data_IF_583075376830
#
_entry.id   IF_583075376830
#
_cell.length_a   1.000
_cell.length_b   1.000
_cell.length_c   1.000
_cell.angle_alpha   90.00
_cell.angle_beta   90.00
_cell.angle_gamma   90.00
#
_symmetry.space_group_name_H-M   'P 1'
#
loop_
_entity.id
_entity.type
_entity.pdbx_description
1 polymer ?
#
# COMPACT_ATOMS: atom_id res chain seq x y z
N UNK A 1 16.86 24.81 29.96
CA UNK A 1 16.75 26.33 29.59
C UNK A 1 16.52 24.73 28.03
N UNK A 2 15.31 25.53 27.49
CA UNK A 2 14.83 24.72 26.37
C UNK A 2 15.75 25.83 25.17
N UNK A 3 15.90 25.29 24.08
CA UNK A 3 16.47 25.87 22.91
C UNK A 3 15.88 26.99 22.74
N UNK A 4 16.30 28.01 22.39
CA UNK A 4 15.85 29.29 21.18
C UNK A 4 15.06 28.37 19.78
N UNK A 5 14.33 28.41 19.70
CA UNK A 5 13.87 27.80 18.10
C UNK A 5 14.08 29.09 17.49
N UNK A 6 14.88 28.97 16.23
CA UNK A 6 15.29 30.06 15.24
C UNK A 6 14.62 29.89 14.43
N UNK A 7 14.47 31.59 13.67
CA UNK A 7 14.24 31.12 12.36
C UNK A 7 14.77 30.23 10.91
N UNK A 8 16.10 30.01 11.38
CA UNK A 8 16.97 29.45 10.88
C UNK A 8 16.47 27.61 11.31
N UNK A 9 16.24 27.24 12.13
CA UNK A 9 15.43 25.88 12.34
C UNK A 9 14.20 25.64 11.49
N UNK A 10 13.59 26.60 11.66
CA UNK A 10 11.99 26.19 10.74
C UNK A 10 12.79 25.93 8.76
N UNK A 11 13.46 27.66 8.79
CA UNK A 11 14.13 26.79 7.12
C UNK A 11 14.83 25.22 7.13
N UNK A 12 15.59 25.03 8.48
CA UNK A 12 16.20 23.49 8.03
C UNK A 12 15.21 22.24 8.02
N UNK A 13 13.99 22.60 8.51
CA UNK A 13 13.33 21.53 8.94
C UNK A 13 12.29 21.50 7.86
N UNK A 14 12.03 22.79 6.74
CA UNK A 14 11.71 23.26 5.39
C UNK A 14 12.31 22.29 4.20
N UNK A 15 14.03 22.21 4.39
CA UNK A 15 14.78 21.38 3.87
C UNK A 15 14.49 19.95 3.67
N UNK A 16 14.87 19.43 5.48
CA UNK A 16 14.48 18.19 5.65
C UNK A 16 13.50 17.63 4.62
N UNK A 17 11.96 18.26 5.64
CA UNK A 17 10.29 17.85 4.96
C UNK A 17 10.78 17.69 2.94
N UNK A 18 11.20 18.23 2.31
CA UNK A 18 11.56 18.19 1.26
C UNK A 18 12.93 16.86 0.46
N UNK A 19 13.47 16.84 1.65
CA UNK A 19 14.53 15.53 1.32
C UNK A 19 13.25 14.30 1.58
N UNK A 20 12.47 14.40 2.48
CA UNK A 20 11.29 13.13 2.41
C UNK A 20 10.55 13.26 1.81
N UNK A 21 10.19 14.40 1.40
CA UNK A 21 9.08 14.12 0.04
C UNK A 21 9.65 13.45 -0.87
N UNK A 22 11.06 13.44 -1.55
CA UNK A 22 11.99 12.97 -2.30
C UNK A 22 11.95 11.45 -2.33
N UNK A 23 12.43 11.30 -0.82
CA UNK A 23 12.47 9.79 -0.72
C UNK A 23 11.11 9.00 -0.32
N UNK A 24 10.00 9.73 -0.02
CA UNK A 24 8.56 8.86 -0.25
C UNK A 24 7.96 8.73 -1.38
N UNK A 25 8.45 9.52 -2.27
CA UNK A 25 8.25 9.38 -3.96
C UNK A 25 8.67 8.31 -4.13
N UNK A 26 10.05 8.14 -4.15
CA UNK A 26 11.09 6.92 -4.80
C UNK A 26 10.36 5.63 -4.09
N UNK A 27 10.04 5.75 -2.41
CA UNK A 27 8.90 4.40 -2.04
C UNK A 27 7.63 4.13 -2.72
N UNK A 28 7.44 5.01 -2.84
CA UNK A 28 6.14 4.79 -3.93
C UNK A 28 5.97 4.42 -5.07
N UNK A 29 6.90 4.64 -5.61
CA UNK A 29 7.30 3.94 -6.78
C UNK A 29 7.83 2.59 -6.93
N UNK A 30 8.96 2.58 -5.85
CA UNK A 30 9.40 0.99 -5.61
C UNK A 30 8.12 -0.01 -5.35
N UNK A 31 6.82 0.57 -4.68
CA UNK A 31 5.67 0.03 -4.14
C UNK A 31 5.01 -0.70 -4.92
N UNK A 32 4.51 0.52 -5.78
CA UNK A 32 3.51 0.37 -6.92
C UNK A 32 4.25 -0.58 -8.15
N UNK A 33 5.91 -0.89 -8.03
CA UNK A 33 6.39 -1.80 -9.08
C UNK A 33 6.43 -3.20 -8.20
N UNK A 34 6.70 -3.16 -6.83
CA UNK A 34 5.79 -4.68 -5.98
C UNK A 34 4.66 -5.67 -6.22
N UNK A 35 3.57 -4.25 -6.37
CA UNK A 35 2.35 -4.29 -6.08
C UNK A 35 2.02 -5.19 -7.90
N UNK A 36 2.29 -4.57 -8.85
CA UNK A 36 2.70 -4.99 -9.98
C UNK A 36 2.87 -6.62 -10.27
N UNK A 37 4.03 -7.19 -9.51
CA UNK A 37 4.56 -7.95 -9.43
C UNK A 37 3.96 -9.11 -8.66
N UNK A 38 2.93 -8.63 -7.46
CA UNK A 38 1.97 -9.25 -7.20
C UNK A 38 0.66 -10.03 -7.55
N UNK A 39 0.90 -8.91 -8.48
CA UNK A 39 -0.44 -9.00 -9.43
C UNK A 39 -0.80 -10.00 -10.50
N UNK A 40 0.74 -9.88 -11.10
CA UNK A 40 1.07 -10.93 -12.27
C UNK A 40 1.77 -12.36 -11.66
N UNK A 41 2.11 -12.23 -10.19
CA UNK A 41 2.16 -13.82 -9.21
C UNK A 41 0.63 -14.06 -9.17
N UNK A 42 -0.24 -13.46 -8.68
CA UNK A 42 -1.49 -14.05 -8.53
C UNK A 42 -2.44 -14.29 -10.05
N UNK A 43 -2.09 -14.20 -10.94
CA UNK A 43 -2.14 -14.31 -12.21
C UNK A 43 -1.52 -15.69 -12.66
N UNK A 44 -0.48 -15.72 -12.23
CA UNK A 44 0.21 -17.43 -12.80
C UNK A 44 -0.49 -18.11 -11.43
N UNK A 45 -0.88 -18.24 -10.17
CA UNK A 45 -1.36 -18.88 -9.14
C UNK A 45 -3.02 -19.15 -9.91
N UNK A 46 -3.72 -19.09 -10.41
CA UNK A 46 -5.02 -18.59 -11.13
C UNK A 46 -4.73 -19.60 -12.23
N UNK A 47 -3.39 -18.98 -13.11
CA UNK A 47 -3.09 -20.28 -14.43
C UNK A 47 -2.48 -21.39 -13.76
N UNK A 48 -2.64 -21.90 -13.01
CA UNK A 48 -1.78 -23.17 -12.38
C UNK A 48 -3.04 -23.89 -11.77
N UNK A 49 -3.95 -23.31 -11.21
CA UNK A 49 -5.11 -23.78 -10.43
C UNK A 49 -6.26 -24.16 -12.01
N UNK A 50 -5.82 -23.13 -12.44
CA UNK A 50 -7.23 -23.50 -14.09
C UNK A 50 -6.36 -24.84 -14.63
N UNK A 51 -5.13 -25.19 -14.71
CA UNK A 51 -4.67 -26.24 -15.29
C UNK A 51 -4.61 -27.48 -14.75
N UNK A 52 -4.96 -27.22 -13.04
CA UNK A 52 -4.99 -28.58 -12.39
C UNK A 52 -6.20 -29.01 -12.33
N UNK A 53 -7.20 -28.26 -12.48
CA UNK A 53 -8.86 -28.14 -12.33
C UNK A 53 -8.63 -29.02 -13.57
N UNK A 54 -8.33 -28.81 -14.89
CA UNK A 54 -8.91 -29.49 -16.40
C UNK A 54 -8.48 -30.88 -16.04
N UNK A 55 -6.94 -31.20 -15.70
CA UNK A 55 -5.80 -32.13 -15.48
C UNK A 55 -7.46 -33.05 -14.30
N UNK A 56 -8.01 -32.49 -13.23
CA UNK A 56 -8.41 -33.13 -12.13
C UNK A 56 -9.70 -33.59 -13.08
N UNK A 57 -10.18 -33.23 -13.69
CA UNK A 57 -11.51 -33.70 -14.63
C UNK A 57 -11.36 -34.52 -15.55
N UNK A 58 -9.81 -34.56 -16.37
CA UNK A 58 -9.34 -35.93 -16.86
C UNK A 58 -9.30 -37.35 -16.12
N UNK A 59 -8.62 -36.93 -14.96
CA UNK A 59 -8.38 -38.13 -13.97
C UNK A 59 -9.69 -38.92 -13.45
N UNK A 60 -10.56 -37.77 -13.24
CA UNK A 60 -12.50 -38.53 -12.70
C UNK A 60 -12.74 -39.37 -14.40
N UNK A 61 -12.48 -38.70 -15.03
CA UNK A 61 -12.87 -39.51 -16.12
C UNK A 61 -12.49 -40.73 -16.45
N UNK A 62 -10.85 -41.15 -16.02
CA UNK A 62 -10.52 -42.13 -16.09
C UNK A 62 -10.84 -43.09 -15.15
N UNK A 63 -11.06 -42.12 -13.89
CA UNK A 63 -11.36 -43.32 -12.82
C UNK A 63 -12.47 -43.83 -12.95
N UNK A 64 -13.54 -43.59 -13.70
CA UNK A 64 -14.49 -43.49 -14.05
C UNK A 64 -14.57 -45.41 -14.87
N UNK A 65 -14.01 -44.93 -15.96
CA UNK A 65 -13.28 -46.42 -16.87
C UNK A 65 -12.62 -47.53 -16.47
N UNK A 66 -11.56 -46.74 -15.33
CA UNK A 66 -11.09 -47.63 -13.68
C UNK A 66 -12.26 -48.54 -12.92
N UNK A 67 -13.17 -47.79 -12.39
CA UNK A 67 -13.85 -48.52 -11.64
C UNK A 67 -14.73 -49.13 -12.15
N UNK A 68 -15.13 -48.99 -13.86
CA UNK A 68 -15.96 -49.98 -14.41
C UNK A 68 -15.22 -51.16 -15.00
N UNK A 69 -14.12 -51.36 -15.48
CA UNK A 69 -13.06 -52.52 -15.55
C UNK A 69 -12.51 -52.97 -14.62
N UNK A 70 -12.32 -52.65 -13.48
CA UNK A 70 -11.81 -53.30 -12.33
C UNK A 70 -12.75 -54.60 -12.12
N UNK A 71 -14.28 -54.10 -12.22
CA UNK A 71 -15.17 -55.17 -12.17
C UNK A 71 -14.94 -56.66 -12.89
N UNK A 72 -14.37 -56.44 -14.46
CA UNK A 72 -14.75 -56.98 -14.97
C UNK A 72 -13.05 -58.69 -14.77
N UNK A 73 -13.43 -59.31 -14.92
CA UNK A 73 -12.83 -60.74 -14.81
C UNK A 73 -11.29 -60.73 -14.82
N UNK A 74 -11.25 -60.45 -16.85
CA UNK A 74 -10.07 -60.11 -17.72
C UNK A 74 -9.49 -58.78 -17.67
N UNK A 75 -10.00 -57.53 -16.69
CA UNK A 75 -9.18 -56.59 -16.60
C UNK A 75 -7.70 -56.69 -15.86
N UNK A 76 -6.74 -55.45 -16.49
CA UNK A 76 -5.68 -55.81 -15.99
C UNK A 76 -5.27 -54.22 -15.16
N UNK A 77 -6.82 -53.62 -14.52
CA UNK A 77 -6.49 -52.74 -13.35
C UNK A 77 -6.74 -53.47 -12.14
N UNK A 78 -5.97 -52.66 -11.33
CA UNK A 78 -6.08 -53.29 -9.58
C UNK A 78 -6.83 -52.51 -9.34
N UNK A 79 -7.58 -52.97 -7.83
CA UNK A 79 -7.87 -52.07 -6.97
C UNK A 79 -7.42 -50.96 -6.07
N UNK A 80 -6.23 -51.34 -6.20
CA UNK A 80 -5.06 -49.88 -6.07
C UNK A 80 -4.59 -49.49 -6.96
N UNK A 81 -4.72 -49.42 -8.01
CA UNK A 81 -4.87 -48.42 -8.93
C UNK A 81 -6.14 -47.45 -8.98
N UNK A 82 -7.09 -48.20 -8.80
CA UNK A 82 -8.11 -47.06 -8.52
C UNK A 82 -8.08 -46.49 -7.26
N UNK A 83 -7.87 -47.09 -6.22
CA UNK A 83 -7.33 -46.31 -4.64
C UNK A 83 -6.40 -45.12 -4.63
N UNK A 84 -5.29 -45.02 -5.50
CA UNK A 84 -4.24 -44.05 -6.27
C UNK A 84 -4.84 -43.07 -7.09
N UNK A 85 -5.96 -43.41 -7.59
CA UNK A 85 -6.32 -42.32 -8.60
C UNK A 85 -7.34 -41.49 -7.86
N UNK A 86 -8.17 -41.96 -7.16
CA UNK A 86 -9.12 -41.35 -6.13
C UNK A 86 -8.43 -40.16 -5.30
N UNK A 87 -7.31 -40.52 -4.68
CA UNK A 87 -6.51 -40.10 -3.97
C UNK A 87 -5.53 -39.06 -4.26
N UNK A 88 -5.55 -38.77 -5.76
CA UNK A 88 -4.69 -37.84 -5.99
C UNK A 88 -5.73 -37.13 -6.65
N UNK A 89 -7.23 -37.49 -7.16
CA UNK A 89 -8.12 -36.28 -7.11
C UNK A 89 -8.38 -35.80 -6.04
N UNK A 90 -8.54 -36.35 -5.17
CA UNK A 90 -8.86 -35.41 -3.55
C UNK A 90 -8.13 -34.54 -3.28
N UNK A 91 -6.65 -34.94 -3.52
CA UNK A 91 -5.39 -34.25 -2.98
C UNK A 91 -5.39 -32.72 -4.11
N UNK A 92 -5.54 -33.14 -5.36
CA UNK A 92 -6.14 -31.90 -6.70
C UNK A 92 -6.95 -31.44 -6.21
N UNK A 93 -8.50 -31.82 -5.65
CA UNK A 93 -9.45 -31.36 -5.16
C UNK A 93 -9.09 -29.35 -4.04
N UNK A 94 -8.46 -30.16 -3.29
CA UNK A 94 -7.52 -29.63 -1.66
C UNK A 94 -6.88 -28.43 -2.72
N UNK A 95 -5.76 -28.57 -3.34
CA UNK A 95 -4.71 -27.57 -3.70
C UNK A 95 -5.62 -26.39 -4.37
N UNK A 96 -6.78 -27.07 -5.06
CA UNK A 96 -7.66 -26.01 -5.93
C UNK A 96 -8.64 -25.08 -5.19
N UNK A 97 -9.14 -25.98 -4.34
CA UNK A 97 -9.41 -24.98 -3.06
C UNK A 97 -8.86 -23.87 -2.56
N UNK A 98 -7.33 -24.44 -1.90
CA UNK A 98 -6.49 -23.83 -1.60
C UNK A 98 -5.58 -22.61 -2.12
N UNK A 99 -5.68 -23.03 -3.05
CA UNK A 99 -5.20 -21.75 -4.16
C UNK A 99 -6.34 -20.99 -4.39
N UNK A 100 -7.39 -21.13 -4.39
CA UNK A 100 -8.75 -20.62 -4.86
C UNK A 100 -8.95 -18.79 -3.55
N UNK A 101 -8.81 -19.85 -1.93
CA UNK A 101 -8.35 -18.74 -0.94
C UNK A 101 -7.18 -17.72 -1.05
N UNK A 102 -5.88 -18.25 -1.18
CA UNK A 102 -4.58 -17.44 -1.15
C UNK A 102 -4.83 -16.64 -2.18
N UNK A 103 -5.36 -17.08 -3.16
CA UNK A 103 -5.68 -16.29 -4.62
C UNK A 103 -6.24 -14.90 -4.41
N UNK A 104 -7.69 -15.01 -3.72
CA UNK A 104 -8.13 -13.91 -3.34
C UNK A 104 -7.71 -12.84 -2.83
N UNK A 105 -6.97 -13.46 -1.73
CA UNK A 105 -6.03 -12.57 -0.44
C UNK A 105 -5.28 -11.95 -0.97
N UNK A 106 -4.35 -12.68 -2.05
CA UNK A 106 -3.51 -11.95 -2.53
C UNK A 106 -4.32 -10.63 -3.87
N UNK A 107 -5.30 -10.93 -4.29
CA UNK A 107 -6.11 -9.31 -4.51
C UNK A 107 -6.24 -8.60 -3.92
N UNK A 108 -7.13 -9.12 -2.64
CA UNK A 108 -7.39 -7.92 -2.37
C UNK A 108 -6.62 -7.35 -1.51
N UNK A 109 -5.48 -7.76 -1.00
CA UNK A 109 -3.81 -7.19 -0.33
C UNK A 109 -3.41 -6.34 -1.78
N UNK A 110 -3.69 -6.88 -2.83
CA UNK A 110 -3.00 -5.80 -3.59
C UNK A 110 -3.41 -4.43 -4.26
N UNK A 111 -5.14 -4.39 -4.32
CA UNK A 111 -6.05 -3.39 -4.57
C UNK A 111 -6.10 -2.65 -3.37
N UNK A 112 -5.72 -2.94 -2.24
CA UNK A 112 -5.56 -2.46 -0.82
C UNK A 112 -4.20 -1.40 -0.98
N UNK A 113 -3.15 -1.67 -1.39
CA UNK A 113 -2.16 -1.45 -1.30
C UNK A 113 -1.97 -0.26 -2.34
N UNK A 114 -2.53 -0.48 -3.85
CA UNK A 114 -2.18 0.40 -4.22
C UNK A 114 -3.04 1.54 -3.75
N UNK A 115 -4.51 1.97 -3.23
CA UNK A 115 -4.99 2.65 -2.91
C UNK A 115 -3.91 3.33 -1.19
N UNK A 116 -3.25 2.23 -0.93
CA UNK A 116 -2.32 2.72 0.08
C UNK A 116 -1.35 4.00 -0.38
N UNK A 117 -0.94 3.57 -1.75
CA UNK A 117 -0.05 4.03 -2.70
C UNK A 117 -0.45 5.60 -3.28
N UNK A 118 -1.55 5.32 -3.54
CA UNK A 118 -2.17 7.36 -3.67
C UNK A 118 -2.45 7.75 -3.22
N UNK A 119 -3.44 7.37 -1.66
CA UNK A 119 -2.70 8.17 -0.43
C UNK A 119 -1.43 8.66 0.01
N UNK A 120 -0.70 7.68 -0.07
CA UNK A 120 0.64 8.23 -0.01
C UNK A 120 1.69 9.79 -0.63
N UNK A 121 1.04 9.29 -2.27
CA UNK A 121 1.06 10.56 -2.87
C UNK A 121 0.27 11.93 -2.30
N UNK A 122 -1.28 11.58 -1.92
CA UNK A 122 -1.90 12.90 -1.80
C UNK A 122 -1.19 13.23 -0.47
N UNK A 123 -0.48 12.59 0.63
CA UNK A 123 -0.70 12.90 1.85
C UNK A 123 1.41 13.50 1.41
N UNK A 124 2.60 12.72 0.28
CA UNK A 124 3.50 13.59 0.21
C UNK A 124 3.71 15.11 -1.22
N UNK A 125 2.28 15.15 -1.33
CA UNK A 125 2.07 16.77 -2.02
C UNK A 125 1.96 17.14 -0.89
N UNK A 126 0.92 17.39 -0.21
CA UNK A 126 0.45 17.63 1.32
C UNK A 126 1.70 18.48 1.39
N UNK A 127 2.76 17.47 2.16
CA UNK A 127 3.78 17.76 2.70
C UNK A 127 4.57 18.31 1.61
N UNK A 128 4.53 18.79 0.79
CA UNK A 128 5.93 19.55 -0.13
C UNK A 128 5.12 20.70 0.22
N UNK A 129 3.71 21.03 -0.41
CA UNK A 129 2.95 22.65 -0.19
C UNK A 129 3.49 22.67 1.06
N UNK A 130 3.41 22.61 2.57
CA UNK A 130 4.20 22.83 3.69
C UNK A 130 5.22 22.88 3.69
N UNK A 131 6.17 22.25 3.30
CA UNK A 131 7.57 22.65 3.91
C UNK A 131 8.09 23.72 2.59
N UNK A 132 7.26 23.87 1.45
CA UNK A 132 7.53 25.27 0.73
C UNK A 132 6.91 26.74 1.23
N UNK A 133 5.36 26.61 1.60
CA UNK A 133 4.97 27.62 2.96
C UNK A 133 5.60 27.80 4.16
N UNK A 134 6.04 27.07 4.55
CA UNK A 134 7.09 27.10 6.10
C UNK A 134 7.99 27.92 5.70
N UNK A 135 9.42 27.86 4.56
CA UNK A 135 10.09 28.51 3.60
C UNK A 135 9.44 29.82 3.52
N UNK A 136 8.31 30.37 3.07
CA UNK A 136 8.00 31.74 3.07
C UNK A 136 7.30 32.30 4.18
N UNK A 137 6.86 32.31 5.08
CA UNK A 137 6.44 32.52 6.40
C UNK A 137 7.62 32.77 7.03
N UNK A 138 8.55 32.06 6.95
CA UNK A 138 9.79 32.12 7.98
C UNK A 138 10.71 33.37 7.39
N UNK A 139 10.70 33.58 5.94
CA UNK A 139 11.47 34.83 5.42
C UNK A 139 10.57 35.69 5.24
N UNK A 140 9.44 35.94 5.24
CA UNK A 140 8.69 37.26 5.47
C UNK A 140 8.50 37.62 7.28
N UNK A 141 8.97 36.53 7.69
CA UNK A 141 9.11 37.15 8.98
C UNK A 141 10.46 37.46 9.37
N UNK A 142 11.47 36.57 9.14
CA UNK A 142 12.81 37.84 8.92
C UNK A 142 12.36 39.48 8.36
N UNK A 143 11.93 39.25 7.65
CA UNK A 143 11.95 41.08 6.32
C UNK A 143 11.42 41.69 7.42
N UNK A 144 10.23 41.43 7.84
CA UNK A 144 8.99 42.39 9.21
C UNK A 144 10.31 42.43 10.16
N UNK A 145 11.02 41.64 10.70
CA UNK A 145 11.95 41.83 11.57
C UNK A 145 12.86 42.70 11.35
N UNK A 146 13.28 42.60 10.40
CA UNK A 146 14.50 43.55 9.71
C UNK A 146 14.40 45.05 9.89
N UNK A 147 12.79 45.23 9.57
CA UNK A 147 12.50 46.43 8.91
C UNK A 147 11.78 46.83 10.47
N UNK A 148 11.64 46.28 11.36
CA UNK A 148 11.28 46.81 12.66
C UNK A 148 12.69 46.80 13.27
N UNK A 149 13.41 46.31 13.21
CA UNK A 149 14.96 46.58 13.56
C UNK A 149 14.81 48.70 13.14
N UNK A 150 15.17 48.75 12.25
CA UNK A 150 15.68 49.69 11.07
C UNK A 150 14.28 51.15 11.58
N UNK A 151 13.57 50.88 12.46
CA UNK A 151 12.77 51.82 13.05
C UNK A 151 11.94 52.77 12.39
N UNK A 152 11.95 52.38 11.23
CA UNK A 152 10.87 52.65 9.79
C UNK A 152 9.13 53.16 10.47
N UNK A 153 8.71 53.76 9.28
CA UNK A 153 7.22 54.74 9.76
C UNK A 153 6.25 53.57 10.69
N UNK A 154 5.67 54.04 11.44
CA UNK A 154 4.15 52.96 11.89
C UNK A 154 3.58 52.46 10.95
N UNK A 155 2.76 53.19 9.76
CA UNK A 155 1.90 52.75 8.74
C UNK A 155 2.49 51.41 7.15
N UNK A 156 4.09 51.92 7.53
CA UNK A 156 4.20 50.39 6.76
C UNK A 156 4.57 49.10 7.26
N UNK A 157 5.01 49.18 8.40
CA UNK A 157 5.10 47.96 9.67
C UNK A 157 4.13 47.66 9.65
N UNK A 158 2.38 48.30 9.68
CA UNK A 158 1.30 47.50 9.91
C UNK A 158 1.09 46.90 8.66
N UNK A 159 1.37 47.62 7.47
CA UNK A 159 0.90 46.73 5.80
C UNK A 159 1.58 45.16 6.17
N UNK A 160 3.00 45.30 6.26
CA UNK A 160 3.81 44.08 6.45
C UNK A 160 3.48 43.25 7.50
N UNK A 161 3.10 43.43 8.88
CA UNK A 161 2.46 42.69 9.22
C UNK A 161 1.38 41.78 9.16
N UNK A 162 0.21 42.90 8.29
CA UNK A 162 -1.08 42.51 7.73
C UNK A 162 -0.62 40.82 6.71
N UNK A 163 0.74 41.47 5.56
CA UNK A 163 0.67 40.66 4.79
C UNK A 163 1.70 39.18 5.18
N UNK A 164 2.00 39.44 6.62
CA UNK A 164 2.40 38.45 7.31
C UNK A 164 1.34 37.17 7.95
N UNK A 165 0.57 38.06 8.61
CA UNK A 165 -0.38 37.16 8.72
C UNK A 165 -1.40 36.62 8.08
N UNK A 166 -1.24 37.08 6.63
CA UNK A 166 -2.09 36.71 5.91
C UNK A 166 -1.11 35.40 4.84
N UNK A 167 0.15 35.60 4.71
CA UNK A 167 1.47 34.42 4.43
C UNK A 167 1.05 33.18 5.86
N UNK A 168 0.30 33.81 6.90
CA UNK A 168 0.13 32.92 8.27
C UNK A 168 -0.45 32.04 7.74
N UNK A 169 -1.65 32.31 7.70
CA UNK A 169 -2.97 31.91 7.76
C UNK A 169 -3.07 31.13 6.41
N UNK A 170 -2.40 30.99 5.42
CA UNK A 170 -2.21 29.98 4.49
C UNK A 170 -1.54 29.32 4.88
N UNK A 171 -0.09 29.33 5.42
CA UNK A 171 0.68 28.32 5.98
C UNK A 171 -0.38 27.19 7.13
N UNK A 172 -1.20 27.84 7.71
CA UNK A 172 -1.77 27.23 8.72
C UNK A 172 -3.40 26.25 7.86
N UNK A 173 -3.66 26.84 6.78
CA UNK A 173 -4.96 25.66 6.06
C UNK A 173 -4.06 24.59 5.22
N UNK A 174 -2.29 25.12 4.89
CA UNK A 174 -2.01 23.49 4.22
C UNK A 174 -1.17 22.51 5.12
N UNK A 175 -0.86 23.66 6.18
CA UNK A 175 -0.60 22.23 7.38
C UNK A 175 -2.04 21.82 8.10
N UNK A 176 -3.15 22.07 8.46
CA UNK A 176 -4.21 21.46 8.56
C UNK A 176 -4.88 20.71 7.13
N UNK A 177 -4.20 20.52 6.04
CA UNK A 177 -4.57 19.79 5.09
C UNK A 177 -3.48 19.04 5.17
N UNK A 178 -2.32 18.82 5.62
CA UNK A 178 -1.29 17.86 5.92
C UNK A 178 -1.64 17.00 6.65
N UNK A 179 -2.32 17.33 7.83
CA UNK A 179 -2.61 16.46 8.74
C UNK A 179 -3.57 15.55 8.73
N UNK A 180 -4.95 16.17 7.94
CA UNK A 180 -5.69 15.46 7.36
C UNK A 180 -5.15 14.45 6.04
N UNK A 181 -4.25 14.32 5.58
CA UNK A 181 -3.74 13.53 4.64
C UNK A 181 -2.86 12.39 5.57
N UNK A 182 -2.44 12.67 6.50
CA UNK A 182 -1.47 11.78 7.50
C UNK A 182 -2.63 11.20 7.89
N UNK A 183 -3.74 11.25 8.90
CA UNK A 183 -4.65 10.62 9.11
C UNK A 183 -5.24 9.57 7.71
N UNK A 184 -5.66 10.01 6.70
CA UNK A 184 -6.46 9.07 5.77
C UNK A 184 -5.27 8.38 5.02
N UNK A 185 -3.87 8.34 5.15
CA UNK A 185 -2.72 7.52 5.04
C UNK A 185 -2.74 6.69 5.76
N UNK A 186 -2.84 6.85 7.25
CA UNK A 186 -2.71 5.86 8.66
C UNK A 186 -3.91 5.17 8.20
N UNK A 187 -5.04 5.34 8.29
CA UNK A 187 -6.25 4.96 8.17
C UNK A 187 -6.21 3.49 7.62
N UNK A 188 -5.99 3.81 6.06
CA UNK A 188 -5.42 2.93 5.06
C UNK A 188 -4.47 2.09 5.62
N UNK A 189 -3.20 2.62 6.09
CA UNK A 189 -2.23 1.48 6.68
C UNK A 189 -2.74 0.14 7.54
N UNK A 190 -3.90 0.57 8.51
CA UNK A 190 -4.16 -0.45 9.31
C UNK A 190 -5.69 -1.06 8.47
N UNK A 191 -5.82 -0.75 7.79
CA UNK A 191 -7.02 -1.51 7.02
C UNK A 191 -5.68 -2.77 6.17
N UNK A 192 -4.90 -2.38 5.61
CA UNK A 192 -4.15 -2.83 5.02
C UNK A 192 -3.22 -4.17 6.29
N UNK A 193 -2.64 -3.94 7.36
CA UNK A 193 -2.46 -4.78 8.53
C UNK A 193 -3.82 -6.12 8.48
N UNK A 194 -4.69 -5.20 8.83
CA UNK A 194 -6.02 -6.45 8.88
C UNK A 194 -5.88 -7.35 7.69
N UNK A 195 -5.55 -6.96 6.29
CA UNK A 195 -5.57 -7.95 5.42
C UNK A 195 -4.33 -8.75 5.45
N UNK A 196 -3.39 -8.24 6.00
CA UNK A 196 -1.92 -9.36 6.26
C UNK A 196 -2.26 -10.27 6.87
N UNK A 197 -2.74 -10.10 8.59
CA UNK A 197 -3.80 -10.73 9.10
C UNK A 197 -4.26 -12.23 8.53
N UNK A 198 -5.29 -11.52 7.78
CA UNK A 198 -6.46 -12.48 7.14
C UNK A 198 -5.63 -13.90 6.51
N UNK A 199 -4.45 -12.90 5.51
CA UNK A 199 -3.43 -13.68 4.91
C UNK A 199 -2.68 -14.68 5.12
N UNK A 200 -2.02 -14.52 6.58
CA UNK A 200 -1.29 -15.27 7.06
C UNK A 200 -2.48 -16.11 7.73
N UNK A 201 -3.76 -16.05 8.20
CA UNK A 201 -4.69 -17.02 8.97
C UNK A 201 -4.94 -18.00 7.67
N UNK A 202 -5.09 -17.41 6.50
CA UNK A 202 -5.96 -18.58 5.44
C UNK A 202 -4.18 -19.10 4.86
N UNK A 203 -3.00 -18.83 5.14
CA UNK A 203 -1.54 -19.70 4.76
C UNK A 203 -1.76 -20.46 5.75
N UNK A 204 -1.59 -20.22 7.09
CA UNK A 204 -2.17 -21.37 8.50
C UNK A 204 -2.65 -22.71 7.82
N UNK A 205 -4.25 -22.09 7.68
CA UNK A 205 -5.67 -23.09 7.14
C UNK A 205 -4.96 -24.40 5.85
N UNK A 206 -3.75 -23.69 4.90
CA UNK A 206 -3.41 -24.84 4.07
C UNK A 206 -2.80 -25.51 4.52
N UNK A 207 -1.85 -25.29 5.26
CA UNK A 207 -0.99 -25.98 6.10
C UNK A 207 -1.17 -27.26 6.71
#
# INVERSE_FOLDING_TARGET
>A
MSPIITHEDELELAKMEKEIVSQLKKLAKAQSALINSQKKYAENISKVTNTREMLNRSFRDVLKQMETLVRERRSNIKDEEVQLYQDIIRKNDGYIKANGIYLNAIKDLAVQKEYLVAKKVEFVEALSDVANRRSIVIKKALDVEKVKNKLIDGDKLNILDQELNDVQRDFDRARDILLKKIHQFEEVRDEIDTLWLKLKDSVTELS
#
